data_IF_965054859821
#
_entry.id   IF_965054859821
#
_cell.length_a   1.000
_cell.length_b   1.000
_cell.length_c   1.000
_cell.angle_alpha   90.00
_cell.angle_beta   90.00
_cell.angle_gamma   90.00
#
_symmetry.space_group_name_H-M   'P 1'
#
loop_
_entity.id
_entity.type
_entity.pdbx_description
1 polymer ?
#
# COMPACT_ATOMS: atom_id res chain seq x y z
N UNK A 1 -24.60 1.32 -6.52
CA UNK A 1 -23.77 1.57 -5.60
C UNK A 1 -24.13 1.72 -4.03
N UNK A 2 -23.28 1.43 -3.25
CA UNK A 2 -23.73 1.42 -1.57
C UNK A 2 -22.86 1.55 -0.79
N UNK A 3 -22.82 2.47 0.13
CA UNK A 3 -22.50 2.68 1.03
C UNK A 3 -22.63 2.98 2.41
N UNK A 4 -22.26 2.43 3.56
CA UNK A 4 -23.05 1.67 4.78
C UNK A 4 -21.94 1.89 5.63
N UNK A 5 -22.13 1.78 7.48
CA UNK A 5 -21.38 1.86 7.91
C UNK A 5 -21.83 -0.02 8.77
N UNK A 6 -20.68 -0.43 9.26
CA UNK A 6 -20.85 -1.73 9.75
C UNK A 6 -20.33 -1.86 11.03
N UNK A 7 -21.00 -2.87 12.08
CA UNK A 7 -19.85 -3.38 13.12
C UNK A 7 -19.71 -4.05 13.15
N UNK A 8 -17.49 -4.36 13.47
CA UNK A 8 -17.00 -5.25 13.30
C UNK A 8 -17.07 -6.30 14.17
N UNK A 9 -16.09 -6.69 15.10
CA UNK A 9 -15.64 -7.34 16.21
C UNK A 9 -15.78 -6.35 17.31
N UNK A 10 -16.06 -6.92 18.07
CA UNK A 10 -15.90 -6.53 19.39
C UNK A 10 -15.77 -4.92 19.86
N UNK A 11 -16.61 -4.44 19.08
CA UNK A 11 -16.31 -3.04 19.35
C UNK A 11 -15.78 -1.69 18.23
N UNK A 12 -15.06 -2.49 17.28
CA UNK A 12 -14.60 -2.15 15.79
C UNK A 12 -15.93 -1.82 15.29
N UNK A 13 -15.07 -0.84 14.28
CA UNK A 13 -16.44 -0.34 12.97
C UNK A 13 -15.74 0.04 11.38
N UNK A 14 -16.44 -0.31 11.04
CA UNK A 14 -15.84 -0.12 9.40
C UNK A 14 -17.04 0.22 8.49
N UNK A 15 -16.53 0.72 7.20
CA UNK A 15 -17.56 1.50 6.26
C UNK A 15 -17.26 0.80 5.23
N UNK A 16 -18.11 -0.46 4.27
CA UNK A 16 -18.74 -0.98 3.03
C UNK A 16 -18.63 0.36 2.32
N UNK A 17 -18.34 0.07 1.04
CA UNK A 17 -18.25 1.11 -0.27
C UNK A 17 -18.13 -0.07 -1.40
N UNK A 18 -19.01 0.00 -2.21
CA UNK A 18 -19.48 -0.98 -2.91
C UNK A 18 -20.60 0.06 -4.65
N UNK A 19 -19.81 -0.15 -5.46
CA UNK A 19 -19.78 0.36 -7.04
C UNK A 19 -19.96 -0.91 -8.32
N UNK A 20 -20.50 -2.23 -7.37
CA UNK A 20 -21.45 -3.01 -8.40
C UNK A 20 -20.39 -4.04 -9.13
N UNK A 21 -19.12 -3.09 -9.18
CA UNK A 21 -17.72 -4.14 -9.71
C UNK A 21 -16.96 -4.44 -8.53
N UNK A 22 -16.52 -3.51 -7.70
CA UNK A 22 -15.49 -3.75 -6.36
C UNK A 22 -16.21 -3.58 -5.43
N UNK A 23 -16.01 -3.93 -4.34
CA UNK A 23 -16.66 -4.04 -2.77
C UNK A 23 -15.11 -3.20 -2.01
N UNK A 24 -15.57 -2.67 -1.24
CA UNK A 24 -13.99 -1.95 -0.41
C UNK A 24 -14.20 -2.22 1.08
N UNK A 25 -14.07 -2.72 2.19
CA UNK A 25 -14.32 -2.65 3.51
C UNK A 25 -13.16 -1.88 4.19
N UNK A 26 -13.64 -0.60 4.74
CA UNK A 26 -12.73 0.21 5.39
C UNK A 26 -12.68 0.30 7.28
N UNK A 27 -11.71 -0.28 7.82
CA UNK A 27 -11.99 -0.34 9.19
C UNK A 27 -11.42 0.98 10.08
N UNK A 28 -12.04 1.36 10.79
CA UNK A 28 -11.72 2.88 11.56
C UNK A 28 -10.07 2.46 12.38
N UNK A 29 -9.93 1.39 12.94
CA UNK A 29 -8.79 1.50 13.62
C UNK A 29 -7.59 0.84 12.23
N UNK A 30 -7.01 1.60 12.43
CA UNK A 30 -5.72 1.83 11.54
C UNK A 30 -5.84 2.18 10.27
N UNK A 31 -7.20 2.83 9.89
CA UNK A 31 -7.52 2.51 8.38
C UNK A 31 -7.52 1.64 7.55
N UNK A 32 -7.52 0.72 7.93
CA UNK A 32 -7.30 -0.22 7.34
C UNK A 32 -8.62 -0.69 6.30
N UNK A 33 -7.47 -1.20 5.03
CA UNK A 33 -8.49 -1.93 3.92
C UNK A 33 -8.76 -3.01 4.00
N UNK A 34 -9.26 -3.59 4.26
CA UNK A 34 -9.50 -5.29 4.62
C UNK A 34 -10.10 -6.07 3.68
N UNK A 35 -11.04 -5.37 2.60
CA UNK A 35 -11.48 -6.25 1.84
C UNK A 35 -11.29 -5.09 0.56
N UNK A 36 -10.97 -5.51 -0.95
CA UNK A 36 -10.95 -5.27 -1.68
C UNK A 36 -11.39 -6.44 -2.99
N UNK A 37 -12.78 -6.94 -3.04
CA UNK A 37 -12.64 -7.63 -3.78
C UNK A 37 -13.78 -7.50 -4.64
N UNK A 38 -13.88 -8.42 -5.63
CA UNK A 38 -14.44 -8.42 -7.64
C UNK A 38 -14.81 -9.50 -7.06
N UNK A 39 -15.79 -9.27 -8.53
CA UNK A 39 -16.11 -11.08 -9.28
C UNK A 39 -15.53 -11.84 -10.32
N UNK A 40 -15.03 -12.36 -10.12
CA UNK A 40 -14.23 -13.42 -10.51
C UNK A 40 -15.18 -14.07 -11.93
N UNK A 41 -14.24 -14.31 -13.22
CA UNK A 41 -14.58 -14.63 -14.65
C UNK A 41 -15.36 -16.39 -13.91
N UNK A 42 -14.40 -16.66 -13.39
CA UNK A 42 -15.51 -18.27 -13.24
C UNK A 42 -16.29 -18.34 -12.14
N UNK A 43 -17.13 -17.25 -11.77
CA UNK A 43 -17.87 -16.84 -10.64
C UNK A 43 -17.98 -16.75 -9.27
N UNK A 44 -18.08 -16.21 -8.36
CA UNK A 44 -17.59 -15.79 -7.14
C UNK A 44 -17.46 -14.53 -6.68
N UNK A 45 -16.79 -14.05 -5.62
CA UNK A 45 -16.12 -12.94 -5.17
C UNK A 45 -15.17 -13.20 -4.46
N UNK A 46 -14.01 -12.87 -5.19
CA UNK A 46 -12.66 -12.58 -4.47
C UNK A 46 -12.23 -11.60 -3.48
N UNK A 47 -11.13 -12.13 -2.89
CA UNK A 47 -10.41 -10.38 -1.94
C UNK A 47 -9.18 -10.81 -2.57
N UNK A 48 -8.57 -9.78 -3.01
CA UNK A 48 -6.95 -9.36 -2.90
C UNK A 48 -6.38 -9.43 -1.79
N UNK A 49 -7.61 -8.94 -0.75
CA UNK A 49 -6.09 -8.33 0.63
C UNK A 49 -5.88 -9.29 1.54
N UNK A 50 -5.06 -9.40 1.99
CA UNK A 50 -4.64 -10.45 2.96
C UNK A 50 -5.27 -10.04 4.38
N UNK A 51 -5.88 -10.95 4.87
CA UNK A 51 -6.29 -11.35 6.42
C UNK A 51 -5.67 -12.37 7.19
N UNK A 52 -4.49 -11.31 7.85
CA UNK A 52 -2.73 -12.35 8.45
C UNK A 52 -4.02 -13.24 9.56
N UNK A 53 -3.45 -14.14 9.69
CA UNK A 53 -4.00 -15.17 10.23
C UNK A 53 -4.20 -15.18 12.11
N UNK A 54 -2.99 -14.42 12.40
CA UNK A 54 -3.26 -13.26 13.53
C UNK A 54 -3.61 -12.60 13.96
N UNK A 55 -4.38 -11.69 12.96
CA UNK A 55 -5.38 -10.67 13.30
C UNK A 55 -5.95 -10.51 14.61
N UNK A 56 -5.81 -9.88 15.38
CA UNK A 56 -6.98 -9.47 16.41
C UNK A 56 -7.93 -9.08 16.55
N UNK A 57 -8.64 -9.93 17.13
CA UNK A 57 -10.01 -9.23 16.84
C UNK A 57 -10.77 -7.97 17.89
N UNK A 58 -10.20 -8.01 18.91
CA UNK A 58 -10.43 -7.29 20.40
C UNK A 58 -10.16 -5.63 19.89
N UNK A 59 -10.47 -4.85 20.82
CA UNK A 59 -10.56 -3.38 21.06
C UNK A 59 -9.17 -2.68 20.78
N UNK A 60 -8.05 -3.37 21.38
CA UNK A 60 -7.07 -2.81 21.14
C UNK A 60 -6.18 -4.58 21.59
N UNK A 61 -4.84 -4.37 21.69
CA UNK A 61 -3.48 -4.73 21.42
C UNK A 61 -3.48 -4.90 23.33
N UNK A 62 -3.30 -4.22 23.94
CA UNK A 62 -2.82 -3.93 25.27
C UNK A 62 -4.28 -4.18 26.19
N UNK A 63 -5.07 -4.67 25.74
CA UNK A 63 -6.10 -4.82 26.53
C UNK A 63 -6.27 -6.93 26.11
N UNK A 64 -5.67 -7.17 25.55
CA UNK A 64 -5.17 -8.66 25.12
C UNK A 64 -4.12 -9.10 26.02
N UNK A 65 -4.50 -10.49 26.94
CA UNK A 65 -3.99 -11.13 27.41
C UNK A 65 -2.54 -11.62 26.77
N UNK A 66 -2.80 -11.79 25.51
CA UNK A 66 -1.55 -12.36 24.70
C UNK A 66 -0.65 -11.58 23.76
N UNK A 67 -1.04 -10.21 23.90
CA UNK A 67 -0.38 -8.55 23.76
C UNK A 67 1.06 -8.82 23.23
N UNK A 68 2.10 -9.52 24.08
CA UNK A 68 3.51 -10.00 23.45
C UNK A 68 3.16 -11.03 22.25
N UNK A 69 2.00 -11.84 21.80
CA UNK A 69 2.31 -12.43 20.62
C UNK A 69 2.51 -11.22 19.34
N UNK A 70 1.73 -10.11 19.65
CA UNK A 70 2.25 -9.20 18.77
C UNK A 70 3.08 -8.01 19.36
N UNK A 71 4.11 -8.49 20.47
CA UNK A 71 5.03 -7.52 20.57
C UNK A 71 4.26 -6.10 20.81
N UNK A 72 3.12 -6.25 21.22
CA UNK A 72 2.60 -5.14 22.26
C UNK A 72 2.26 -3.85 20.86
N UNK A 73 2.03 -4.54 19.87
CA UNK A 73 1.99 -3.20 18.28
C UNK A 73 0.78 -3.38 18.21
N UNK A 74 0.25 -2.33 18.39
CA UNK A 74 -1.14 -1.55 17.29
C UNK A 74 -1.16 -2.19 16.11
N UNK A 75 -0.19 -1.87 15.37
CA UNK A 75 0.13 -1.71 14.16
C UNK A 75 -0.03 -3.26 13.45
N UNK A 76 0.38 -4.55 14.38
CA UNK A 76 0.76 -5.72 14.35
C UNK A 76 -1.06 -6.32 14.29
N UNK A 77 -1.58 -6.10 16.05
CA UNK A 77 -2.69 -6.44 16.03
C UNK A 77 -3.56 -6.07 15.06
N UNK A 78 -3.90 -5.20 14.25
CA UNK A 78 -4.96 -4.81 13.34
C UNK A 78 -4.45 -4.56 11.70
N UNK A 79 -3.42 -5.14 11.89
CA UNK A 79 -2.55 -5.43 10.73
C UNK A 79 -3.88 -6.05 9.66
N UNK A 80 -3.95 -5.77 8.18
CA UNK A 80 -4.58 -6.19 7.42
C UNK A 80 -4.62 -5.43 5.59
N UNK A 81 -4.37 -6.05 4.68
CA UNK A 81 -4.98 -5.88 3.67
C UNK A 81 -3.46 -4.46 3.06
N UNK A 82 -4.70 -3.13 2.82
CA UNK A 82 -4.22 -2.63 2.82
C UNK A 82 -3.92 -1.03 3.56
N UNK A 83 -2.91 -0.16 3.79
CA UNK A 83 -2.85 1.01 4.68
C UNK A 83 -2.03 1.76 4.41
N UNK A 84 -2.33 3.19 4.79
CA UNK A 84 -1.54 4.55 4.69
C UNK A 84 -0.24 4.27 5.80
N UNK A 85 0.79 4.24 5.87
CA UNK A 85 2.05 4.43 6.50
C UNK A 85 2.91 5.96 6.65
N UNK A 86 2.62 6.60 7.85
CA UNK A 86 2.87 7.97 8.48
C UNK A 86 3.22 8.15 9.71
N UNK A 87 3.99 9.19 9.85
CA UNK A 87 5.27 9.66 9.08
C UNK A 87 6.17 8.79 8.70
N UNK A 88 6.32 7.81 9.10
CA UNK A 88 7.55 6.97 9.24
C UNK A 88 7.17 5.47 8.29
N UNK A 89 7.54 4.68 7.72
CA UNK A 89 7.83 3.34 7.15
C UNK A 89 9.01 2.55 7.36
N UNK A 90 8.85 1.73 7.95
CA UNK A 90 9.73 1.34 8.69
C UNK A 90 9.88 0.22 9.95
N UNK A 91 10.44 0.21 10.87
CA UNK A 91 10.72 0.14 12.17
C UNK A 91 10.27 1.32 13.22
N UNK A 92 9.75 0.42 14.42
CA UNK A 92 9.72 1.62 15.32
C UNK A 92 10.66 2.52 15.35
N UNK A 93 10.37 3.83 15.71
CA UNK A 93 11.70 5.32 15.88
C UNK A 93 11.89 5.81 17.58
N UNK A 94 12.75 5.74 17.58
CA UNK A 94 12.77 6.79 18.97
C UNK A 94 13.02 8.09 18.55
N UNK A 95 12.00 9.08 19.58
CA UNK A 95 12.27 10.20 19.03
C UNK A 95 13.23 10.94 20.76
N UNK A 96 13.82 11.78 20.73
CA UNK A 96 14.17 12.73 21.82
C UNK A 96 13.63 12.96 23.20
N UNK A 97 11.95 13.09 22.97
CA UNK A 97 11.26 12.46 24.29
C UNK A 97 11.28 11.01 25.17
N UNK A 98 11.97 9.58 24.51
CA UNK A 98 11.43 8.83 24.67
C UNK A 98 10.31 7.93 24.50
N UNK A 99 10.04 9.13 23.44
CA UNK A 99 7.84 8.34 22.98
C UNK A 99 8.84 7.68 21.61
N UNK A 100 8.56 6.91 21.44
CA UNK A 100 8.09 5.68 20.57
C UNK A 100 7.38 5.44 19.89
N UNK A 101 7.68 6.58 18.22
CA UNK A 101 6.91 5.89 17.29
C UNK A 101 6.76 4.42 17.05
N UNK A 102 5.59 4.07 16.69
CA UNK A 102 5.08 2.52 16.09
C UNK A 102 5.66 2.38 14.77
N UNK A 103 5.37 0.67 14.55
CA UNK A 103 6.26 0.45 13.26
C UNK A 103 5.16 1.41 12.22
N UNK A 104 6.16 1.44 11.02
CA UNK A 104 4.85 1.93 10.00
C UNK A 104 4.54 3.44 10.48
N UNK A 105 5.06 4.27 11.49
CA UNK A 105 4.36 5.37 12.11
C UNK A 105 3.31 5.08 12.81
N UNK A 106 2.49 6.08 12.88
CA UNK A 106 1.27 6.99 13.34
C UNK A 106 0.30 6.10 12.76
N UNK A 107 -0.19 6.49 11.64
CA UNK A 107 -1.84 5.85 10.68
C UNK A 107 -2.15 4.87 10.37
N UNK A 108 -0.95 3.84 10.85
CA UNK A 108 -1.79 2.44 10.68
C UNK A 108 -1.53 1.66 11.93
N UNK A 109 -1.76 2.27 13.48
CA UNK A 109 -1.79 1.98 14.49
C UNK A 109 -3.01 2.33 15.41
N UNK A 110 -3.50 4.15 14.64
CA UNK A 110 -4.33 5.12 14.98
C UNK A 110 -6.18 4.72 15.07
N UNK A 111 -6.48 5.37 15.20
CA UNK A 111 -8.42 5.26 15.14
C UNK A 111 -8.26 6.51 13.97
N UNK A 112 -9.18 6.09 13.37
CA UNK A 112 -9.36 6.97 12.28
C UNK A 112 -10.95 7.53 12.71
N UNK A 113 -11.41 8.92 12.67
CA UNK A 113 -12.55 9.46 12.85
C UNK A 113 -13.28 9.23 11.40
N UNK A 114 -14.11 8.53 11.08
CA UNK A 114 -15.05 9.25 10.27
C UNK A 114 -15.60 10.65 10.71
N UNK A 115 -15.27 11.28 9.39
CA UNK A 115 -16.14 12.54 9.33
C UNK A 115 -17.54 12.85 8.56
N UNK A 116 -17.44 12.60 7.48
CA UNK A 116 -18.39 12.37 6.71
C UNK A 116 -18.25 11.46 5.53
N UNK A 117 -19.46 11.04 4.90
CA UNK A 117 -19.48 10.10 3.89
C UNK A 117 -20.94 10.33 3.11
N UNK A 118 -20.94 9.80 1.22
CA UNK A 118 -21.98 10.05 0.76
C UNK A 118 -22.28 9.54 -0.42
N UNK A 119 -22.41 10.26 -1.12
CA UNK A 119 -22.46 10.21 -2.36
C UNK A 119 -22.29 11.42 -3.66
N UNK A 120 -21.51 11.66 -4.36
CA UNK A 120 -20.90 13.11 -4.72
C UNK A 120 -21.65 13.28 -6.46
N UNK A 121 -23.14 14.45 -6.36
CA UNK A 121 -23.37 14.85 -7.02
C UNK A 121 -22.85 15.18 -8.26
N UNK A 122 -21.31 15.50 -8.58
CA UNK A 122 -21.30 15.60 -9.77
C UNK A 122 -20.75 14.05 -10.41
N UNK A 123 -19.87 13.40 -9.87
CA UNK A 123 -19.84 11.99 -10.78
C UNK A 123 -20.44 10.88 -10.16
N UNK A 124 -21.15 10.57 -9.69
CA UNK A 124 -22.01 10.15 -9.38
C UNK A 124 -21.61 8.84 -8.12
N UNK A 125 -19.94 9.29 -7.69
CA UNK A 125 -19.07 8.03 -6.91
C UNK A 125 -19.77 7.87 -5.51
N UNK A 126 -19.68 7.05 -4.76
CA UNK A 126 -19.47 6.84 -3.29
C UNK A 126 -18.52 6.90 -2.42
N UNK A 127 -18.13 7.65 -1.35
CA UNK A 127 -16.98 8.30 -0.78
C UNK A 127 -17.45 8.41 0.64
N UNK A 128 -15.91 8.08 1.38
CA UNK A 128 -15.85 8.39 2.48
C UNK A 128 -14.82 9.42 2.91
N UNK A 129 -14.61 10.21 4.17
CA UNK A 129 -13.90 11.01 4.73
C UNK A 129 -14.09 10.60 6.05
N UNK A 130 -12.40 10.44 6.47
CA UNK A 130 -11.94 10.55 7.68
C UNK A 130 -10.93 10.62 8.28
N UNK A 131 -10.33 10.96 9.44
CA UNK A 131 -9.45 11.73 9.87
C UNK A 131 -8.71 11.37 11.18
N UNK A 132 -7.18 11.94 11.07
CA UNK A 132 -6.33 10.71 12.10
C UNK A 132 -5.88 12.08 13.04
N UNK A 133 -5.41 12.72 14.25
CA UNK A 133 -5.14 13.95 14.06
C UNK A 133 -3.80 13.35 15.56
N UNK A 134 -2.75 13.60 14.79
CA UNK A 134 -1.17 13.28 16.46
C UNK A 134 -1.39 14.34 16.95
N UNK A 135 -2.38 14.74 18.03
CA UNK A 135 -2.09 15.83 19.31
C UNK A 135 -0.83 16.27 19.31
N UNK A 136 0.01 15.68 19.76
CA UNK A 136 1.23 15.68 20.42
C UNK A 136 2.30 16.74 19.04
N UNK A 137 2.70 16.22 18.49
CA UNK A 137 3.17 16.77 16.71
C UNK A 137 2.25 17.53 16.35
N UNK A 138 0.83 17.42 16.69
CA UNK A 138 0.20 18.85 15.94
C UNK A 138 0.34 18.55 14.78
N UNK A 139 -0.12 17.73 14.01
CA UNK A 139 -0.02 17.19 12.72
C UNK A 139 -1.34 16.98 12.80
N UNK A 140 -2.21 16.46 11.51
CA UNK A 140 -2.95 15.47 11.25
C UNK A 140 -3.34 14.75 9.06
N UNK A 141 -4.28 13.97 9.27
CA UNK A 141 -4.09 13.49 8.16
C UNK A 141 -5.77 13.33 7.98
N UNK A 142 -6.29 13.78 6.97
CA UNK A 142 -8.04 13.84 6.28
C UNK A 142 -7.54 12.62 5.50
N UNK A 143 -8.56 10.93 5.15
CA UNK A 143 -8.31 10.52 3.99
C UNK A 143 -9.51 10.75 3.47
N UNK A 144 -9.93 10.55 2.21
CA UNK A 144 -10.86 10.38 1.15
C UNK A 144 -10.83 9.37 0.73
N UNK A 145 -11.29 8.53 0.62
CA UNK A 145 -11.85 7.07 -0.30
C UNK A 145 -13.03 7.13 -1.00
N UNK A 146 -12.62 6.80 -1.92
CA UNK A 146 -14.06 6.61 -3.11
C UNK A 146 -13.99 5.91 -4.20
N UNK A 147 -15.11 5.29 -4.78
CA UNK A 147 -15.38 4.91 -5.43
C UNK A 147 -16.43 5.39 -6.85
N UNK A 148 -15.55 5.23 -8.31
CA UNK A 148 -16.71 5.82 -9.51
C UNK A 148 -17.63 4.83 -10.02
N UNK A 149 -18.48 5.22 -10.30
CA UNK A 149 -19.37 4.58 -11.33
C UNK A 149 -18.73 3.54 -12.39
N UNK A 150 -18.95 2.34 -12.34
CA UNK A 150 -18.21 1.43 -13.82
C UNK A 150 -16.85 1.74 -13.97
N UNK A 151 -16.03 2.32 -12.76
CA UNK A 151 -14.29 1.46 -12.37
C UNK A 151 -14.03 0.76 -11.25
N UNK A 152 -13.55 -0.50 -11.79
CA UNK A 152 -13.14 -1.15 -10.70
C UNK A 152 -12.22 -1.01 -9.72
N UNK A 153 -11.91 0.71 -9.80
CA UNK A 153 -11.12 1.19 -8.94
C UNK A 153 -11.27 1.71 -7.48
N UNK A 154 -10.32 1.67 -6.76
CA UNK A 154 -10.20 2.20 -5.24
C UNK A 154 -9.56 3.54 -5.20
N UNK A 155 -10.37 4.71 -5.26
CA UNK A 155 -9.52 6.13 -5.62
C UNK A 155 -9.57 6.44 -3.82
N UNK A 156 -8.20 6.66 -3.53
CA UNK A 156 -7.50 7.23 -1.76
C UNK A 156 -7.31 8.46 -2.33
N UNK A 157 -7.48 9.86 -1.74
CA UNK A 157 -6.44 11.06 -1.33
C UNK A 157 -5.78 11.01 -0.04
N UNK A 158 -4.91 11.58 0.44
CA UNK A 158 -4.50 11.49 1.83
C UNK A 158 -3.89 12.78 1.97
N UNK A 159 -4.45 13.69 2.97
CA UNK A 159 -4.08 15.54 3.01
C UNK A 159 -3.68 15.39 4.06
N UNK A 160 -2.47 15.62 4.12
CA UNK A 160 -1.36 16.16 5.29
C UNK A 160 -1.53 17.16 5.90
N UNK A 161 -1.57 18.04 7.03
CA UNK A 161 -1.51 19.21 7.40
C UNK A 161 -0.76 19.38 8.82
N UNK A 162 0.75 19.71 8.24
CA UNK A 162 1.40 20.22 9.46
C UNK A 162 1.05 21.41 10.26
N UNK A 163 0.91 21.76 11.59
CA UNK A 163 0.54 22.59 12.41
C UNK A 163 1.36 22.86 13.81
N UNK A 164 3.15 21.96 13.49
CA UNK A 164 3.78 21.94 14.84
C UNK A 164 4.74 23.14 15.03
N UNK A 165 4.63 23.73 14.02
CA UNK A 165 5.19 25.42 14.75
C UNK A 165 6.94 24.90 14.27
N UNK A 166 6.88 23.90 13.10
CA UNK A 166 8.62 23.57 12.61
C UNK A 166 8.09 22.49 11.47
N UNK A 167 9.32 22.67 10.42
CA UNK A 167 9.43 21.73 9.62
C UNK A 167 9.38 20.50 9.66
N UNK A 168 8.34 19.30 9.40
CA UNK A 168 8.00 17.92 9.53
C UNK A 168 8.62 17.03 8.52
N UNK A 169 10.38 16.58 8.45
CA UNK A 169 10.29 15.73 7.68
C UNK A 169 10.61 13.97 7.77
N UNK A 170 9.68 13.61 6.71
CA UNK A 170 8.58 12.65 7.06
C UNK A 170 8.59 11.40 5.69
N UNK A 171 8.33 10.18 5.82
CA UNK A 171 8.62 9.04 4.79
C UNK A 171 6.68 8.93 4.85
N UNK A 172 6.27 8.86 3.45
CA UNK A 172 4.94 8.89 3.22
C UNK A 172 4.07 7.49 2.23
N UNK A 173 3.74 6.19 2.41
CA UNK A 173 3.85 5.17 1.81
C UNK A 173 2.67 4.46 1.92
N UNK A 174 2.30 4.25 1.12
CA UNK A 174 1.21 3.06 0.69
C UNK A 174 1.43 1.90 0.83
N UNK A 175 0.93 1.11 1.98
CA UNK A 175 0.93 -0.47 2.08
C UNK A 175 0.27 -1.23 0.97
N UNK A 176 0.06 -2.46 -0.06
CA UNK A 176 -0.89 -3.14 -0.33
C UNK A 176 -0.73 -5.04 0.21
N UNK A 177 -1.27 -4.86 0.88
CA UNK A 177 -0.83 -6.75 1.30
C UNK A 177 -1.78 -7.54 0.95
N UNK A 178 -1.38 -8.67 -0.18
CA UNK A 178 -2.07 -9.45 -1.02
C UNK A 178 -1.70 -10.59 -0.52
N UNK A 179 -2.60 -11.89 -0.11
CA UNK A 179 -2.79 -12.30 0.31
C UNK A 179 -3.79 -14.01 -0.34
N UNK A 180 -3.99 -14.98 -0.27
CA UNK A 180 -5.18 -16.25 -0.31
C UNK A 180 -6.44 -14.92 -0.29
N UNK A 181 -7.71 -15.56 -1.21
CA UNK A 181 -7.29 -16.48 -2.15
C UNK A 181 -7.08 -15.79 -3.49
N UNK A 182 -7.17 -14.88 -3.78
CA UNK A 182 -6.17 -14.11 -4.49
C UNK A 182 -4.89 -14.26 -5.47
N UNK A 183 -4.24 -14.05 -4.16
CA UNK A 183 -2.52 -14.25 -3.87
C UNK A 183 -1.96 -16.00 -4.14
N UNK A 184 -1.62 -16.54 -5.01
CA UNK A 184 -0.92 -17.93 -5.28
C UNK A 184 0.23 -17.78 -5.75
N UNK A 185 1.10 -18.84 -5.66
CA UNK A 185 2.63 -19.68 -6.41
C UNK A 185 1.82 -19.31 -8.35
N UNK A 186 2.62 -19.12 -9.03
CA UNK A 186 2.22 -18.43 -10.90
C UNK A 186 2.08 -17.20 -10.81
N UNK A 187 1.24 -16.09 -9.96
CA UNK A 187 1.27 -15.00 -9.86
C UNK A 187 2.14 -14.31 -10.70
N UNK A 188 1.76 -13.50 -11.80
CA UNK A 188 2.59 -12.52 -12.18
C UNK A 188 3.26 -11.16 -11.56
N UNK A 189 4.45 -10.69 -11.18
CA UNK A 189 4.52 -9.17 -10.84
C UNK A 189 4.81 -8.27 -11.46
N UNK A 190 4.71 -6.98 -11.85
CA UNK A 190 4.95 -5.94 -12.76
C UNK A 190 4.99 -4.89 -12.11
N UNK A 191 5.77 -3.61 -12.65
CA UNK A 191 6.10 -2.37 -12.01
C UNK A 191 6.84 -1.18 -12.75
N UNK A 192 6.37 -0.17 -12.44
CA UNK A 192 7.08 0.92 -13.81
C UNK A 192 8.46 1.24 -12.99
N UNK A 193 9.69 0.23 -12.80
CA UNK A 193 11.14 1.12 -12.65
C UNK A 193 11.96 0.16 -13.48
N UNK A 194 13.33 0.80 -13.82
CA UNK A 194 13.98 0.35 -14.45
C UNK A 194 15.56 0.10 -13.64
N UNK A 195 15.28 0.65 -12.41
CA UNK A 195 16.54 0.56 -11.39
C UNK A 195 16.26 -0.10 -10.27
N UNK A 196 16.28 -0.83 -9.52
CA UNK A 196 15.99 -1.54 -8.06
C UNK A 196 16.87 -1.94 -7.07
N UNK A 197 17.10 -2.30 -5.93
CA UNK A 197 18.00 -2.22 -4.69
C UNK A 197 17.23 -3.16 -4.25
N UNK A 198 17.78 -3.70 -3.48
CA UNK A 198 18.11 -5.28 -2.71
C UNK A 198 18.22 -4.59 -0.61
N UNK A 199 17.50 -4.67 -0.13
CA UNK A 199 17.30 -3.80 1.74
C UNK A 199 18.90 -4.16 2.00
N UNK A 200 19.08 -4.06 2.62
CA UNK A 200 20.30 -3.99 3.54
C UNK A 200 19.73 -5.84 4.56
N UNK A 201 21.02 -6.44 4.72
CA UNK A 201 21.60 -7.34 5.94
C UNK A 201 20.50 -7.09 7.45
N UNK A 202 19.54 -7.89 7.70
CA UNK A 202 18.71 -7.61 8.89
C UNK A 202 17.84 -6.39 9.07
N UNK A 203 17.65 -5.76 7.72
CA UNK A 203 16.29 -4.59 7.80
C UNK A 203 14.89 -5.31 8.25
N UNK A 204 14.83 -6.57 7.44
CA UNK A 204 13.56 -7.08 8.05
C UNK A 204 13.76 -7.93 9.14
N UNK A 205 13.30 -7.38 10.65
CA UNK A 205 13.86 -8.57 11.71
C UNK A 205 12.81 -9.78 11.54
N UNK A 206 14.00 -10.63 11.89
CA UNK A 206 13.46 -12.19 12.16
C UNK A 206 13.16 -12.94 11.10
N UNK A 207 13.60 -12.27 9.73
CA UNK A 207 13.70 -13.33 8.14
C UNK A 207 14.53 -13.54 7.92
N UNK A 208 14.71 -14.28 6.91
CA UNK A 208 15.40 -14.89 6.41
C UNK A 208 15.35 -14.47 4.97
N UNK A 209 16.32 -13.70 4.33
CA UNK A 209 16.19 -13.44 3.21
C UNK A 209 17.23 -14.12 1.88
N UNK A 210 16.89 -14.13 0.74
CA UNK A 210 17.91 -15.09 -0.27
C UNK A 210 18.90 -14.14 -0.86
N UNK A 211 18.60 -12.51 -1.77
CA UNK A 211 19.00 -11.52 -2.16
C UNK A 211 20.17 -11.32 -1.61
N UNK A 212 21.27 -10.89 -2.34
CA UNK A 212 22.52 -10.59 -1.72
C UNK A 212 21.82 -8.91 -0.95
N UNK A 213 22.49 -8.08 -0.14
CA UNK A 213 21.79 -7.38 0.02
C UNK A 213 22.59 -5.56 -0.20
N UNK A 214 21.89 -4.80 0.08
CA UNK A 214 22.33 -3.43 -0.45
C UNK A 214 22.78 -3.21 -1.57
N UNK A 215 22.29 -4.25 -3.07
CA UNK A 215 23.01 -4.59 -4.11
C UNK A 215 21.72 -3.78 -5.41
N UNK A 216 22.22 -3.08 -6.14
CA UNK A 216 21.38 -2.48 -7.35
C UNK A 216 21.65 -3.32 -8.46
N UNK A 217 20.53 -3.24 -9.01
CA UNK A 217 20.61 -4.39 -10.42
C UNK A 217 19.31 -3.49 -11.04
N UNK A 218 18.96 -3.50 -12.49
CA UNK A 218 18.28 -3.13 -13.78
C UNK A 218 16.77 -3.77 -13.91
N UNK A 219 17.56 -5.41 -14.15
CA UNK A 219 16.33 -6.30 -14.43
C UNK A 219 15.88 -7.70 -12.83
N UNK A 220 15.03 -7.17 -12.25
CA UNK A 220 14.82 -7.63 -10.99
C UNK A 220 14.11 -9.65 -11.63
N UNK A 221 14.23 -9.59 -12.95
CA UNK A 221 14.56 -11.31 -13.36
C UNK A 221 15.55 -11.91 -12.63
N UNK A 222 16.54 -10.90 -12.61
CA UNK A 222 17.47 -11.20 -12.22
C UNK A 222 18.35 -10.71 -11.19
N UNK A 223 17.40 -10.72 -9.92
CA UNK A 223 17.88 -10.39 -8.50
C UNK A 223 19.25 -10.90 -8.02
N UNK A 224 20.03 -10.26 -8.12
CA UNK A 224 21.58 -11.17 -7.09
C UNK A 224 21.33 -11.94 -5.96
N UNK A 225 21.62 -12.98 -6.17
CA UNK A 225 21.39 -13.75 -4.73
C UNK A 225 22.79 -13.96 -3.61
N UNK A 226 22.65 -14.43 -2.51
CA UNK A 226 23.46 -14.12 -1.92
C UNK A 226 24.45 -15.41 -1.63
N UNK A 227 23.92 -16.16 -2.41
CA UNK A 227 25.05 -17.56 -2.31
C UNK A 227 25.62 -17.94 -4.14
N UNK A 228 25.18 -16.38 -4.87
CA UNK A 228 25.59 -16.26 -6.02
C UNK A 228 24.87 -17.13 -6.89
N UNK A 229 24.88 -16.40 -8.07
CA UNK A 229 23.86 -16.35 -9.13
C UNK A 229 22.45 -15.42 -9.63
N UNK A 230 21.46 -15.51 -9.62
CA UNK A 230 20.22 -14.79 -9.68
C UNK A 230 18.55 -15.32 -9.46
N UNK A 231 18.26 -14.86 -9.05
CA UNK A 231 16.36 -15.16 -9.05
C UNK A 231 15.76 -14.04 -9.68
N UNK A 232 14.79 -14.79 -10.26
CA UNK A 232 13.09 -14.36 -11.32
C UNK A 232 12.35 -13.50 -9.73
N UNK A 233 12.49 -12.49 -9.51
CA UNK A 233 11.33 -12.06 -8.90
C UNK A 233 9.76 -11.46 -9.10
N UNK A 234 9.91 -12.05 -10.51
CA UNK A 234 8.26 -11.40 -11.28
C UNK A 234 7.58 -12.87 -11.39
N UNK A 235 7.95 -13.84 -11.11
CA UNK A 235 6.88 -14.98 -10.74
C UNK A 235 6.59 -15.49 -9.12
N UNK A 236 5.41 -15.57 -8.63
CA UNK A 236 5.53 -15.88 -7.13
C UNK A 236 6.00 -17.60 -7.47
N UNK A 237 6.92 -17.77 -6.47
CA UNK A 237 6.93 -19.18 -6.45
C UNK A 237 6.45 -19.97 -5.50
N UNK A 238 6.17 -21.53 -5.29
CA UNK A 238 5.36 -22.37 -3.79
C UNK A 238 6.38 -21.93 -2.82
N UNK A 239 6.08 -21.47 -1.80
CA UNK A 239 6.56 -21.22 -0.41
C UNK A 239 8.26 -21.54 -0.36
N UNK A 240 9.43 -20.84 -0.38
CA UNK A 240 10.55 -21.16 0.06
C UNK A 240 11.45 -20.99 1.05
N UNK A 241 10.72 -20.46 1.74
CA UNK A 241 11.24 -20.28 3.30
C UNK A 241 11.93 -19.33 3.54
N UNK A 242 11.85 -18.15 2.72
CA UNK A 242 12.32 -16.69 2.33
C UNK A 242 11.79 -15.43 2.38
N UNK A 243 11.95 -14.39 2.70
CA UNK A 243 11.50 -13.05 3.40
C UNK A 243 12.29 -12.26 2.28
N UNK A 244 11.79 -11.30 1.13
CA UNK A 244 12.92 -10.99 0.57
C UNK A 244 12.02 -9.14 0.37
N UNK A 245 12.91 -8.26 0.38
CA UNK A 245 12.66 -6.50 0.32
C UNK A 245 13.16 -6.06 -0.89
N UNK A 246 12.79 -5.58 -2.15
CA UNK A 246 13.21 -4.88 -3.25
C UNK A 246 12.68 -3.29 -2.79
N UNK A 247 13.30 -2.35 -3.45
CA UNK A 247 12.73 -0.92 -4.23
C UNK A 247 13.00 -0.79 -5.09
N UNK A 248 11.93 -0.79 -6.21
CA UNK A 248 12.62 0.61 -7.58
C UNK A 248 11.96 1.70 -7.84
N UNK A 249 13.04 2.47 -8.33
CA UNK A 249 12.65 3.94 -8.97
C UNK A 249 11.66 3.89 -9.81
N UNK A 250 10.44 4.46 -9.75
CA UNK A 250 9.76 5.18 -10.49
C UNK A 250 10.40 6.20 -11.55
N UNK A 251 10.44 5.79 -13.01
CA UNK A 251 10.75 6.69 -14.16
C UNK A 251 10.46 8.46 -13.57
N UNK A 252 11.70 9.29 -13.65
CA UNK A 252 11.51 10.63 -13.20
C UNK A 252 10.57 11.29 -14.41
N UNK A 253 10.52 10.99 -15.77
CA UNK A 253 10.19 10.91 -16.84
C UNK A 253 8.55 10.57 -16.83
N UNK A 254 7.72 9.81 -15.94
CA UNK A 254 6.63 9.06 -16.21
C UNK A 254 5.52 9.89 -15.58
N UNK A 255 4.77 10.04 -16.02
CA UNK A 255 3.23 10.80 -15.67
C UNK A 255 2.44 9.95 -14.79
N UNK A 256 2.72 8.38 -14.82
CA UNK A 256 2.10 7.55 -13.96
C UNK A 256 2.85 6.41 -13.50
N UNK A 257 2.91 6.54 -12.16
CA UNK A 257 3.67 5.16 -11.19
C UNK A 257 2.79 4.16 -11.63
N UNK A 258 3.03 3.15 -11.04
CA UNK A 258 1.99 1.49 -10.82
C UNK A 258 2.81 0.51 -10.67
N UNK A 259 2.45 -0.66 -10.35
CA UNK A 259 2.62 -1.84 -10.17
C UNK A 259 1.32 -2.66 -10.32
N UNK A 260 1.12 -3.97 -10.39
CA UNK A 260 0.53 -4.75 -10.45
C UNK A 260 1.05 -6.48 -9.95
N UNK A 261 -0.04 -6.84 -9.47
CA UNK A 261 0.05 -8.31 -9.51
C UNK A 261 -0.91 -9.15 -10.68
N UNK A 262 -0.93 -10.47 -11.21
CA UNK A 262 -2.11 -10.75 -12.05
C UNK A 262 -1.73 -12.25 -11.29
N UNK A 263 -2.94 -12.65 -11.39
CA UNK A 263 -3.53 -14.49 -11.43
C UNK A 263 -3.99 -14.63 -12.09
N UNK A 264 -2.62 -15.40 -13.18
CA UNK A 264 -3.26 -16.11 -14.48
C UNK A 264 -4.45 -17.24 -14.34
N UNK A 265 -4.76 -17.79 -13.30
CA UNK A 265 -5.58 -19.09 -13.12
C UNK A 265 -6.56 -18.40 -12.52
N UNK A 266 -6.94 -17.24 -12.05
CA UNK A 266 -8.13 -16.58 -11.94
C UNK A 266 -8.87 -15.59 -12.82
N UNK A 267 -7.99 -15.33 -13.65
CA UNK A 267 -7.98 -14.30 -14.79
C UNK A 267 -8.32 -12.73 -13.81
N UNK A 268 -7.56 -12.45 -12.86
CA UNK A 268 -7.38 -11.32 -12.22
C UNK A 268 -6.31 -10.22 -11.63
N UNK A 269 -6.49 -9.46 -12.04
CA UNK A 269 -5.37 -7.95 -11.91
C UNK A 269 -5.80 -7.35 -10.38
N UNK A 270 -4.83 -7.05 -9.81
CA UNK A 270 -4.23 -6.08 -9.18
C UNK A 270 -3.81 -4.93 -9.11
N UNK A 271 -4.09 -4.11 -9.44
CA UNK A 271 -3.25 -3.08 -10.41
C UNK A 271 -3.10 -1.76 -9.74
N UNK A 272 -2.09 -0.83 -9.20
CA UNK A 272 -2.38 0.07 -8.31
C UNK A 272 -1.28 1.23 -9.23
N UNK A 273 -2.07 2.47 -9.27
CA UNK A 273 -1.23 4.11 -9.68
C UNK A 273 -1.37 5.00 -9.16
N UNK A 274 -0.72 6.11 -9.33
CA UNK A 274 -0.62 7.05 -8.75
C UNK A 274 0.06 8.23 -9.68
N UNK A 275 0.31 9.64 -9.63
CA UNK A 275 0.61 10.75 -10.23
C UNK A 275 2.30 9.96 -10.38
N UNK A 276 2.73 9.92 -11.31
CA UNK A 276 4.38 9.79 -11.56
C UNK A 276 5.19 11.16 -11.33
N UNK A 277 6.42 10.98 -11.27
CA UNK A 277 6.99 12.39 -10.71
C UNK A 277 6.59 13.26 -11.91
N UNK A 278 6.47 13.51 -13.02
CA UNK A 278 6.42 14.09 -14.11
C UNK A 278 5.08 14.98 -14.13
N UNK A 279 4.13 14.37 -13.30
CA UNK A 279 2.10 15.07 -13.01
C UNK A 279 2.08 15.70 -11.91
N UNK A 280 3.09 15.45 -10.91
CA UNK A 280 2.76 16.00 -9.49
C UNK A 280 2.29 17.55 -9.62
N UNK A 281 1.31 17.85 -8.87
CA UNK A 281 1.20 19.09 -8.64
C UNK A 281 2.03 19.43 -7.39
N UNK A 282 1.73 20.87 -7.39
CA UNK A 282 2.90 22.03 -6.16
C UNK A 282 2.60 21.21 -4.82
N UNK A 283 1.02 20.68 -4.63
CA UNK A 283 0.41 19.99 -3.42
C UNK A 283 0.80 18.52 -3.15
N UNK A 284 1.17 17.88 -4.35
CA UNK A 284 1.45 16.71 -4.42
C UNK A 284 2.51 15.80 -3.59
N UNK A 285 2.25 14.91 -2.84
CA UNK A 285 3.59 13.87 -1.99
C UNK A 285 4.07 13.07 -3.36
N UNK A 286 5.30 13.24 -3.78
CA UNK A 286 5.94 12.25 -4.45
C UNK A 286 5.64 11.00 -4.43
N UNK A 287 5.45 9.95 -5.00
CA UNK A 287 5.60 8.70 -4.72
C UNK A 287 6.84 8.37 -5.20
N UNK A 288 8.01 7.77 -4.96
CA UNK A 288 9.34 7.85 -5.56
C UNK A 288 9.36 6.38 -6.14
N UNK A 289 9.36 5.47 -5.15
CA UNK A 289 9.94 4.26 -5.49
C UNK A 289 8.57 2.93 -5.36
N UNK A 290 8.22 1.98 -5.70
CA UNK A 290 7.34 0.44 -5.59
C UNK A 290 8.37 -0.20 -4.77
N UNK A 291 8.10 -0.49 -4.06
CA UNK A 291 8.31 -1.37 -3.19
C UNK A 291 7.70 -2.44 -2.86
N UNK A 292 8.13 -4.05 -2.85
CA UNK A 292 8.23 -5.19 -2.48
C UNK A 292 8.52 -5.81 -1.50
N UNK A 293 7.47 -6.50 -0.61
CA UNK A 293 8.27 -6.86 0.51
C UNK A 293 7.33 -8.83 0.02
N UNK A 294 8.22 -9.88 -0.21
CA UNK A 294 7.96 -10.87 -0.69
C UNK A 294 7.77 -11.89 0.51
N UNK A 295 7.12 -12.09 1.13
CA UNK A 295 6.74 -13.04 2.32
C UNK A 295 6.00 -14.31 2.16
N UNK A 296 7.21 -15.17 1.73
CA UNK A 296 7.19 -16.74 1.16
C UNK A 296 7.72 -17.87 2.59
N UNK A 297 7.27 -17.46 3.61
CA UNK A 297 7.30 -18.25 4.94
C UNK A 297 8.57 -17.36 5.51
N UNK A 298 9.20 -16.70 4.91
CA UNK A 298 10.94 -16.62 5.97
C UNK A 298 10.98 -15.80 7.23
N UNK A 299 10.04 -15.63 7.89
CA UNK A 299 9.56 -14.68 8.77
C UNK A 299 9.77 -16.05 10.08
N UNK A 300 10.41 -16.14 11.15
CA UNK A 300 10.57 -16.93 11.85
C UNK A 300 9.91 -16.46 13.48
N UNK A 301 9.30 -15.56 13.43
CA UNK A 301 9.23 -14.85 14.96
C UNK A 301 7.81 -14.59 14.90
N UNK A 302 7.03 -14.73 16.30
CA UNK A 302 5.57 -14.23 16.28
C UNK A 302 5.66 -12.89 15.46
N UNK A 303 4.06 -12.29 14.84
CA UNK A 303 2.91 -13.41 15.02
C UNK A 303 3.23 -13.76 13.79
N UNK A 304 4.37 -13.67 13.09
CA UNK A 304 4.33 -14.64 11.83
C UNK A 304 4.58 -16.14 11.83
N UNK A 305 5.23 -16.03 12.93
CA UNK A 305 5.19 -17.53 13.48
C UNK A 305 4.50 -17.59 15.05
N UNK A 306 4.18 -19.30 15.16
CA UNK A 306 3.38 -19.11 16.76
C UNK A 306 4.63 -19.11 17.66
N UNK A 307 5.62 -19.31 17.59
CA UNK A 307 6.72 -19.12 18.48
C UNK A 307 8.32 -18.79 17.63
N UNK A 308 9.15 -18.45 18.71
CA UNK A 308 10.27 -18.13 18.29
C UNK A 308 11.15 -18.86 17.69
N UNK A 309 11.91 -18.77 16.42
CA UNK A 309 11.99 -19.95 15.42
C UNK A 309 10.95 -21.48 14.83
N UNK A 310 9.88 -20.66 15.00
CA UNK A 310 9.10 -21.85 14.29
C UNK A 310 9.02 -21.70 12.51
N UNK A 311 7.97 -22.11 12.02
CA UNK A 311 7.56 -22.07 10.85
C UNK A 311 6.35 -21.00 10.80
N UNK A 312 6.98 -19.82 9.78
CA UNK A 312 6.05 -19.04 9.02
C UNK A 312 4.72 -19.22 8.57
N UNK A 313 3.86 -19.01 9.29
CA UNK A 313 2.30 -19.32 8.71
C UNK A 313 1.91 -17.87 7.38
N UNK A 314 2.60 -17.54 7.02
CA UNK A 314 2.52 -15.79 6.40
C UNK A 314 3.05 -16.60 5.09
N UNK A 315 2.41 -16.62 3.75
CA UNK A 315 2.60 -16.55 2.59
C UNK A 315 1.64 -15.13 1.42
N UNK A 316 2.61 -14.19 1.69
CA UNK A 316 1.97 -13.16 0.76
C UNK A 316 2.92 -12.30 0.34
N UNK A 317 2.29 -11.03 -0.35
CA UNK A 317 3.48 -10.15 -1.10
C UNK A 317 2.50 -8.78 -0.56
N UNK A 318 3.24 -7.73 0.31
CA UNK A 318 3.30 -6.50 0.20
C UNK A 318 3.67 -5.90 -0.88
N UNK A 319 3.05 -4.87 -1.99
CA UNK A 319 3.27 -4.24 -3.30
C UNK A 319 3.34 -2.87 -2.87
N UNK A 320 3.84 -2.18 -2.00
CA UNK A 320 3.34 -0.69 -2.04
C UNK A 320 4.14 -0.02 -3.17
N UNK A 321 3.97 1.00 -2.33
CA UNK A 321 4.85 2.64 -3.13
C UNK A 321 4.40 3.87 -2.32
N UNK A 322 5.11 4.67 -2.39
CA UNK A 322 5.87 5.36 -1.44
C UNK A 322 6.95 6.33 -1.63
N UNK A 323 7.49 7.32 -0.80
CA UNK A 323 8.70 8.46 -0.17
C UNK A 323 9.21 7.91 0.61
N UNK A 324 9.93 6.71 0.46
CA UNK A 324 10.97 5.91 1.47
C UNK A 324 12.10 5.69 1.51
N UNK A 325 12.87 5.13 2.11
CA UNK A 325 14.67 4.75 1.94
C UNK A 325 14.30 3.33 2.29
N UNK A 326 14.03 2.47 1.51
CA UNK A 326 13.36 1.01 1.83
C UNK A 326 12.55 0.83 2.70
N UNK A 327 12.58 -0.26 3.68
CA UNK A 327 12.19 -0.05 4.90
C UNK A 327 12.87 0.17 6.24
N UNK A 328 13.56 0.97 5.95
CA UNK A 328 14.67 2.11 7.68
C UNK A 328 13.93 2.67 8.31
N UNK A 329 12.42 3.58 7.88
CA UNK A 329 11.82 4.35 8.71
C UNK A 329 12.69 5.77 8.74
N UNK A 330 12.41 6.74 9.38
CA UNK A 330 12.84 7.89 9.38
C UNK A 330 13.69 8.05 10.77
N UNK A 331 14.66 6.99 11.59
CA UNK A 331 15.61 7.21 11.88
C UNK A 331 16.52 6.94 11.11
N UNK A 332 17.56 8.62 11.70
CA UNK A 332 18.35 9.30 11.04
C UNK A 332 18.58 10.08 9.51
N UNK A 333 17.22 9.89 9.09
CA UNK A 333 16.98 10.90 7.75
C UNK A 333 17.40 12.04 7.52
N UNK A 334 18.44 12.32 6.88
CA UNK A 334 18.38 14.07 6.23
C UNK A 334 17.32 13.79 5.38
N UNK A 335 17.01 15.37 5.41
CA UNK A 335 15.88 16.10 4.68
C UNK A 335 16.45 15.93 3.08
N UNK A 336 18.08 15.33 2.73
CA UNK A 336 18.65 15.18 1.44
C UNK A 336 19.10 13.80 1.63
N UNK A 337 18.45 13.33 1.87
CA UNK A 337 18.58 11.72 1.91
C UNK A 337 18.06 11.14 0.58
N UNK A 338 19.06 10.28 -0.03
CA UNK A 338 18.31 9.94 -1.79
C UNK A 338 18.69 8.37 -1.79
N UNK A 339 17.95 7.21 -2.13
CA UNK A 339 18.02 6.54 -2.86
C UNK A 339 17.71 6.07 -4.35
N UNK A 340 18.83 5.82 -4.94
CA UNK A 340 18.89 5.81 -6.64
C UNK A 340 18.33 7.08 -7.25
N UNK A 341 19.44 8.18 -6.34
CA UNK A 341 18.74 9.56 -6.69
C UNK A 341 17.74 9.96 -6.97
N UNK A 342 17.11 9.75 -6.01
CA UNK A 342 15.35 10.13 -5.81
C UNK A 342 15.14 10.84 -4.17
N UNK A 343 14.77 11.27 -3.70
CA UNK A 343 14.46 11.89 -2.32
C UNK A 343 13.58 10.76 -1.48
N UNK A 344 13.87 10.42 -0.34
CA UNK A 344 13.51 9.36 0.24
C UNK A 344 12.22 9.75 1.69
N UNK A 345 12.56 11.67 1.19
CA UNK A 345 11.48 11.95 2.49
C UNK A 345 11.21 13.02 1.78
N UNK A 346 9.77 13.65 2.26
CA UNK A 346 8.64 14.30 2.14
C UNK A 346 9.20 15.76 3.22
N UNK A 347 9.32 17.08 3.08
CA UNK A 347 9.27 17.97 3.85
C UNK A 347 8.04 18.55 3.58
N UNK A 348 7.15 18.99 4.70
CA UNK A 348 6.43 19.25 4.66
C UNK A 348 6.27 20.62 6.18
N UNK A 349 6.47 21.89 5.43
CA UNK A 349 6.47 22.98 6.45
C UNK A 349 5.23 23.68 7.52
N UNK A 350 6.05 24.05 7.98
CA UNK A 350 4.66 24.52 9.06
C UNK A 350 3.62 25.30 8.01
N UNK A 351 2.31 25.17 8.90
CA UNK A 351 0.97 25.56 7.96
C UNK A 351 0.85 24.64 6.83
N UNK A 352 1.86 24.18 6.01
CA UNK A 352 2.13 23.28 4.89
C UNK A 352 0.52 22.52 4.71
N UNK A 353 -0.16 22.22 3.90
CA UNK A 353 -0.99 20.83 3.19
C UNK A 353 -0.35 20.34 2.54
N UNK A 354 -0.28 19.18 2.55
CA UNK A 354 0.30 18.55 1.24
C UNK A 354 -0.96 17.08 1.01
N UNK A 355 -0.87 16.40 -0.19
CA UNK A 355 -1.62 15.47 -0.61
C UNK A 355 -1.09 14.27 -1.39
N UNK A 356 -1.21 13.30 -1.24
CA UNK A 356 -0.99 11.87 -1.57
C UNK A 356 -1.95 11.60 -2.31
N UNK A 357 -2.14 11.08 -3.60
CA UNK A 357 -2.86 10.28 -4.48
C UNK A 357 -2.51 9.02 -4.57
N UNK A 358 -3.61 7.82 -4.52
CA UNK A 358 -3.00 6.23 -4.40
C UNK A 358 -4.59 6.08 -5.61
N UNK A 359 -4.39 4.83 -6.14
CA UNK A 359 -5.55 4.22 -6.76
C UNK A 359 -5.22 3.07 -7.16
N UNK A 360 -6.31 1.75 -6.73
CA UNK A 360 -5.96 0.56 -6.50
C UNK A 360 -7.38 -0.38 -7.54
N UNK A 361 -7.14 -0.76 -9.12
CA UNK A 361 -7.76 -1.32 -9.49
C UNK A 361 -7.80 -2.94 -8.95
N UNK A 362 -8.94 -3.74 -9.08
CA UNK A 362 -9.18 -5.12 -8.86
C UNK A 362 -10.29 -5.52 -9.73
N UNK A 363 -10.21 -6.20 -10.83
CA UNK A 363 -10.65 -6.52 -11.86
C UNK A 363 -10.63 -7.80 -12.91
N UNK A 364 -11.30 -8.66 -13.54
CA UNK A 364 -10.66 -9.25 -14.75
C UNK A 364 -10.23 -8.58 -15.49
N UNK A 365 -9.55 -9.21 -16.12
CA UNK A 365 -9.27 -8.74 -17.89
C UNK A 365 -9.08 -9.90 -18.82
N UNK A 366 -9.62 -9.14 -19.82
CA UNK A 366 -10.45 -10.27 -20.89
C UNK A 366 -9.59 -10.62 -21.96
N UNK A 367 -8.31 -10.24 -22.30
CA UNK A 367 -7.40 -10.77 -23.01
C UNK A 367 -6.31 -11.63 -22.63
N UNK A 368 -6.35 -12.90 -22.41
CA UNK A 368 -6.01 -14.32 -21.56
C UNK A 368 -4.20 -13.95 -21.91
N UNK A 369 -3.98 -13.62 -22.93
CA UNK A 369 -1.92 -12.88 -22.85
C UNK A 369 -1.81 -12.12 -22.04
N UNK A 370 -2.37 -11.44 -21.67
CA UNK A 370 -2.04 -10.23 -20.01
C UNK A 370 -2.12 -10.90 -18.82
N UNK A 371 -2.64 -12.50 -18.61
CA UNK A 371 -1.99 -13.46 -18.20
C UNK A 371 -0.63 -13.94 -17.19
N UNK A 372 -0.01 -13.61 -19.03
CA UNK A 372 1.71 -13.81 -19.07
C UNK A 372 2.68 -12.44 -18.57
N UNK A 373 1.71 -11.67 -18.14
CA UNK A 373 2.77 -10.29 -17.79
C UNK A 373 2.56 -9.66 -19.37
N UNK A 374 2.60 -8.05 -19.08
CA UNK A 374 2.65 -6.71 -20.05
C UNK A 374 3.86 -6.30 -19.67
N UNK A 375 4.33 -5.04 -20.33
CA UNK A 375 5.50 -4.12 -20.68
C UNK A 375 5.00 -2.74 -20.52
N UNK A 376 4.06 -2.17 -20.59
CA UNK A 376 3.86 -1.05 -20.65
C UNK A 376 2.40 -0.34 -20.91
N UNK A 377 1.64 0.75 -19.83
CA UNK A 377 0.86 0.99 -19.55
C UNK A 377 0.77 2.00 -20.39
N UNK A 378 -0.04 2.79 -20.69
CA UNK A 378 -0.49 4.06 -21.53
C UNK A 378 -1.57 4.89 -20.83
N UNK A 379 -1.98 5.80 -20.08
CA UNK A 379 -2.74 6.48 -19.85
C UNK A 379 -3.84 7.34 -21.39
N UNK A 380 -5.05 6.43 -21.32
CA UNK A 380 -5.97 7.29 -21.91
C UNK A 380 -7.07 8.15 -21.17
N UNK A 381 -8.25 8.68 -22.21
CA UNK A 381 -9.11 9.52 -21.28
C UNK A 381 -10.23 8.66 -20.60
N UNK A 382 -10.22 7.10 -20.88
CA UNK A 382 -10.91 6.56 -20.50
C UNK A 382 -10.79 5.43 -19.03
N UNK A 383 -9.46 6.16 -19.18
CA UNK A 383 -8.44 5.19 -18.18
C UNK A 383 -7.14 4.62 -18.87
N UNK A 384 -6.43 3.04 -18.36
CA UNK A 384 -5.58 2.42 -18.65
C UNK A 384 -5.30 1.32 -19.98
N UNK A 385 -4.27 1.55 -20.33
CA UNK A 385 -4.03 0.47 -20.94
C UNK A 385 -2.75 -0.71 -20.79
N UNK A 386 -3.01 -1.71 -21.00
CA UNK A 386 -2.06 -2.63 -20.71
C UNK A 386 -1.35 -3.48 -21.92
N UNK A 387 -0.05 -3.18 -22.39
CA UNK A 387 0.10 -3.71 -22.99
C UNK A 387 1.19 -4.55 -23.40
N UNK A 388 0.65 -5.81 -24.01
CA UNK A 388 2.19 -6.90 -24.33
C UNK A 388 1.43 -7.19 -26.14
N UNK A 389 3.25 -6.55 -26.79
CA UNK A 389 3.37 -6.67 -27.68
C UNK A 389 1.97 -6.30 -28.34
N UNK A 390 1.29 -7.45 -29.42
CA UNK A 390 0.00 -7.32 -29.97
C UNK A 390 -0.93 -7.23 -29.35
N UNK A 391 -0.95 -7.56 -28.30
CA UNK A 391 -2.06 -7.83 -27.20
C UNK A 391 -2.28 -6.73 -25.75
N UNK A 392 -3.42 -6.74 -26.09
CA UNK A 392 -3.47 -5.65 -24.67
C UNK A 392 -4.68 -5.82 -24.00
N UNK A 393 -5.11 -4.83 -22.46
CA UNK A 393 -6.13 -5.29 -22.15
C UNK A 393 -6.79 -3.59 -21.24
N UNK A 394 -7.39 -3.35 -20.86
CA UNK A 394 -8.20 -2.02 -20.57
C UNK A 394 -8.70 -1.99 -19.26
N UNK A 395 -8.59 -0.95 -18.61
CA UNK A 395 -9.16 -0.62 -17.30
C UNK A 395 -9.29 0.49 -16.93
N UNK A 396 -11.03 0.28 -17.06
CA UNK A 396 -11.66 2.00 -16.85
C UNK A 396 -11.59 2.52 -15.72
N UNK A 397 -10.86 3.57 -15.59
CA UNK A 397 -10.42 4.51 -14.61
C UNK A 397 -10.46 6.15 -14.80
N UNK A 398 -10.59 6.92 -13.81
CA UNK A 398 -10.07 7.84 -14.33
C UNK A 398 -8.66 8.13 -13.58
N UNK A 399 -7.90 8.08 -14.80
CA UNK A 399 -6.18 7.52 -14.51
C UNK A 399 -5.47 9.07 -13.79
N UNK A 400 -6.51 10.05 -14.40
CA UNK A 400 -5.63 11.39 -13.74
C UNK A 400 -6.25 11.76 -12.05
N UNK A 401 -7.10 10.85 -11.39
CA UNK A 401 -7.57 11.38 -10.46
C UNK A 401 -8.30 12.72 -10.16
N UNK A 402 -8.81 13.28 -11.66
CA UNK A 402 -9.76 14.35 -11.77
C UNK A 402 -10.81 14.68 -10.98
N UNK A 403 -11.91 13.65 -10.84
CA UNK A 403 -12.68 13.01 -9.79
C UNK A 403 -12.20 13.35 -8.11
N UNK A 404 -11.64 12.62 -8.34
CA UNK A 404 -11.19 12.61 -6.14
C UNK A 404 -10.28 14.07 -6.15
N UNK A 405 -9.74 14.75 -7.32
CA UNK A 405 -9.01 15.95 -7.16
C UNK A 405 -10.32 16.91 -7.17
N UNK A 406 -11.51 17.16 -7.82
CA UNK A 406 -12.44 18.23 -7.39
C UNK A 406 -13.23 17.76 -6.44
N UNK A 407 -13.51 16.67 -6.00
CA UNK A 407 -14.11 16.02 -4.51
C UNK A 407 -13.46 16.82 -3.36
N UNK A 408 -12.12 16.35 -3.54
CA UNK A 408 -11.33 16.59 -2.17
C UNK A 408 -11.43 18.53 -2.06
N UNK A 409 -11.14 19.19 -3.10
CA UNK A 409 -11.22 20.54 -3.10
C UNK A 409 -12.77 20.90 -2.39
N UNK A 410 -13.66 20.33 -2.93
CA UNK A 410 -14.60 20.66 -2.62
C UNK A 410 -15.61 20.46 -0.82
N UNK A 411 -15.06 19.54 -0.59
CA UNK A 411 -14.86 18.99 0.74
C UNK A 411 -14.25 19.82 1.64
N UNK A 412 -13.07 20.13 0.97
CA UNK A 412 -11.96 20.95 2.20
C UNK A 412 -12.65 22.74 2.03
N UNK A 413 -13.32 23.16 0.90
CA UNK A 413 -13.54 24.38 1.09
C UNK A 413 -15.28 24.54 2.20
N UNK A 414 -16.05 23.13 2.05
CA UNK A 414 -17.04 23.09 2.80
C UNK A 414 -16.55 23.09 4.69
N UNK A 415 -15.67 23.41 4.86
CA UNK A 415 -15.47 23.92 6.41
C UNK A 415 -15.07 25.74 6.44
#
# INVERSE_FOLDING_TARGET
MDIRRLRLWESRNATVLNNDLIRVVLEDQGGMELELSSVAPNGGRINAHLLPYYRGTGTSVFSDENRDFWKNSPHLYQRAGSYFSFPNYGPPTSQEDNTQQGQSGFTPSAYWMVERYGTDPEFGGVWLMSLVRNRKEKWQVRKIDMLLPNQPVHYTACIITNNSGADMVTNATWSNELGSPFFESGCVLNACAQSWVSSPAGQIQGSVSRLQPNTQFEDWKKAPLLGGGTADLTEVPSPIGKTDFISGLVPRSSNLGWSSVINPRQQMIYFTFFPGPNALGPDDIPVNFNNFLFEYGGRIEPPWAFYAGGMSQQYSINCGSGTNRLYRGTENLSPNDTLLGAPTTVTIKDGETKTLYYAKAFCPYDNTRIGGNFYTVEQVVEGLVLKRTKSWAFISADSTFHSLKRLTKRLLTSE
#
